data_IF_431802725765
#
_entry.id   IF_431802725765
#
_cell.length_a   1.000
_cell.length_b   1.000
_cell.length_c   1.000
_cell.angle_alpha   90.00
_cell.angle_beta   90.00
_cell.angle_gamma   90.00
#
_symmetry.space_group_name_H-M   'P 1'
#
loop_
_entity.id
_entity.type
_entity.pdbx_description
1 polymer ?
#
# COMPACT_ATOMS: atom_id res chain seq x y z
N UNK A 1 -17.64 -18.62 -5.82
CA UNK A 1 -16.63 -17.38 -5.76
C UNK A 1 -15.64 -17.50 -4.39
N UNK A 2 -14.14 -17.78 -4.62
CA UNK A 2 -13.57 -17.95 -3.23
C UNK A 2 -13.22 -16.68 -2.72
N UNK A 3 -12.69 -16.36 -1.36
CA UNK A 3 -12.29 -15.35 -0.80
C UNK A 3 -11.15 -15.80 -0.36
N UNK A 4 -9.91 -15.26 -0.22
CA UNK A 4 -9.20 -15.89 -0.09
C UNK A 4 -8.59 -14.19 0.51
N UNK A 5 -7.70 -14.57 1.87
CA UNK A 5 -7.63 -13.64 2.60
C UNK A 5 -5.86 -13.74 3.44
N UNK A 6 -4.95 -12.82 2.99
CA UNK A 6 -3.90 -13.42 3.84
C UNK A 6 -3.48 -12.50 4.99
N UNK A 7 -3.44 -12.58 6.09
CA UNK A 7 -2.32 -12.23 7.15
C UNK A 7 -1.12 -11.91 7.57
N UNK A 8 -0.39 -10.97 7.78
CA UNK A 8 1.16 -11.37 8.18
C UNK A 8 1.08 -10.00 9.42
N UNK A 9 1.96 -10.50 9.96
CA UNK A 9 2.88 -9.47 11.16
C UNK A 9 3.91 -9.59 11.50
N UNK A 10 4.57 -8.12 11.21
CA UNK A 10 6.57 -8.26 11.20
C UNK A 10 6.14 -7.09 12.36
N UNK A 11 7.62 -7.17 13.41
CA UNK A 11 8.21 -6.64 14.25
C UNK A 11 9.40 -5.61 13.87
N UNK A 12 9.14 -4.27 13.80
CA UNK A 12 10.01 -3.46 13.18
C UNK A 12 11.00 -3.08 14.58
N UNK A 13 11.93 -2.55 14.46
CA UNK A 13 13.14 -1.83 15.54
C UNK A 13 13.05 -0.26 15.52
N UNK A 14 12.01 -0.03 15.56
CA UNK A 14 11.77 1.45 15.58
C UNK A 14 10.32 1.94 16.37
N UNK A 15 10.04 3.11 16.89
CA UNK A 15 9.39 3.66 17.46
C UNK A 15 7.91 3.75 16.66
N UNK A 16 6.54 3.56 17.17
CA UNK A 16 5.21 3.98 16.14
C UNK A 16 5.27 5.32 15.55
N UNK A 17 5.82 6.32 15.87
CA UNK A 17 5.61 7.64 15.33
C UNK A 17 6.36 7.84 14.04
N UNK A 18 7.44 6.70 14.16
CA UNK A 18 8.14 6.51 13.29
C UNK A 18 7.83 5.80 11.70
N UNK A 19 7.64 5.13 12.56
CA UNK A 19 6.72 3.72 11.69
C UNK A 19 5.45 4.31 10.85
N UNK A 20 4.94 5.41 11.43
CA UNK A 20 3.80 5.74 11.12
C UNK A 20 3.92 6.96 10.26
N UNK A 21 5.06 8.08 10.58
CA UNK A 21 5.38 9.05 9.36
C UNK A 21 6.03 8.61 7.85
N UNK A 22 6.95 7.13 8.48
CA UNK A 22 7.30 6.39 7.07
C UNK A 22 6.14 6.42 6.29
N UNK A 23 4.89 5.10 6.82
CA UNK A 23 3.95 3.89 5.99
C UNK A 23 2.89 5.78 5.34
N UNK A 24 2.46 6.28 6.12
CA UNK A 24 1.60 7.34 5.58
C UNK A 24 1.71 8.43 4.93
N UNK A 25 3.33 8.29 4.44
CA UNK A 25 3.98 9.18 3.41
C UNK A 25 4.16 8.60 2.10
N UNK A 26 2.66 8.38 1.15
CA UNK A 26 2.63 7.85 -0.48
C UNK A 26 3.94 7.37 -1.00
N UNK A 27 5.09 8.72 -0.72
CA UNK A 27 6.41 8.74 -1.47
C UNK A 27 7.05 7.26 -0.98
N UNK A 28 7.06 7.30 -0.18
CA UNK A 28 7.99 5.72 0.35
C UNK A 28 6.91 4.33 -0.06
N UNK A 29 6.03 4.09 -0.60
CA UNK A 29 5.59 2.93 -1.50
C UNK A 29 6.93 1.92 -2.46
N UNK A 30 7.58 2.90 -3.01
CA UNK A 30 8.68 2.61 -3.81
C UNK A 30 9.68 2.33 -2.83
N UNK A 31 10.39 2.47 -1.85
CA UNK A 31 11.08 2.20 -1.28
C UNK A 31 11.36 0.67 0.00
N UNK A 32 9.64 0.34 -0.40
CA UNK A 32 9.22 -0.97 0.79
C UNK A 32 9.24 -1.57 -0.12
N UNK A 33 9.51 -1.75 -2.07
CA UNK A 33 8.89 -2.30 -2.88
C UNK A 33 9.79 -3.11 -3.41
N UNK A 34 9.99 -4.35 -3.50
CA UNK A 34 11.85 -5.02 -3.88
C UNK A 34 12.31 -4.65 -5.09
N UNK A 35 13.19 -4.60 -5.13
CA UNK A 35 14.01 -3.31 -6.25
C UNK A 35 13.85 -4.09 -8.14
N UNK A 36 13.44 -5.57 -7.65
CA UNK A 36 13.40 -6.05 -8.99
C UNK A 36 11.98 -5.86 -9.61
N UNK A 37 10.77 -5.36 -8.28
CA UNK A 37 9.56 -5.07 -9.36
C UNK A 37 9.48 -3.81 -9.75
N UNK A 38 10.43 -3.20 -10.28
CA UNK A 38 10.22 -1.66 -11.11
C UNK A 38 9.64 -1.33 -10.70
N UNK A 39 9.28 -0.64 -9.38
CA UNK A 39 7.96 0.62 -9.38
C UNK A 39 7.91 1.94 -9.87
N UNK A 40 6.67 2.23 -10.81
CA UNK A 40 6.89 3.97 -11.25
C UNK A 40 5.71 4.50 -10.51
N UNK A 41 5.89 5.71 -9.77
CA UNK A 41 4.77 6.17 -8.96
C UNK A 41 4.22 6.81 -10.49
N UNK A 42 2.41 7.02 -10.66
CA UNK A 42 2.23 7.82 -11.77
C UNK A 42 1.42 9.29 -11.02
N UNK A 43 0.74 9.05 -9.55
CA UNK A 43 0.49 9.93 -9.05
C UNK A 43 1.22 11.10 -8.64
N UNK A 44 1.24 12.39 -8.89
CA UNK A 44 1.66 13.63 -8.17
C UNK A 44 1.97 13.59 -6.32
N UNK A 45 2.83 13.25 -5.87
CA UNK A 45 3.11 13.17 -4.34
C UNK A 45 3.32 14.62 -3.78
N UNK A 46 2.15 15.30 -3.76
CA UNK A 46 2.13 16.50 -3.19
C UNK A 46 1.18 17.02 -1.30
N UNK A 47 0.44 15.74 -1.66
CA UNK A 47 0.04 15.66 0.01
C UNK A 47 -0.04 14.59 0.76
N UNK A 48 0.03 14.78 1.75
CA UNK A 48 -0.21 13.26 3.29
C UNK A 48 -0.92 12.66 2.43
N UNK A 49 -0.73 11.13 3.04
CA UNK A 49 -2.21 10.37 2.66
C UNK A 49 -3.46 10.80 3.79
N UNK A 50 -4.70 10.52 2.81
CA UNK A 50 -5.60 10.55 3.82
C UNK A 50 -7.27 9.95 2.92
N UNK A 51 -7.86 9.46 3.73
CA UNK A 51 -9.38 8.94 2.96
C UNK A 51 -9.69 9.14 1.51
N UNK A 52 -10.35 8.34 0.65
CA UNK A 52 -10.45 9.53 -0.27
C UNK A 52 -9.61 9.54 -1.62
N UNK A 53 -8.07 9.58 -1.15
CA UNK A 53 -6.72 9.68 -1.57
C UNK A 53 -6.61 8.61 -3.21
N UNK A 54 -6.52 8.75 -4.18
CA UNK A 54 -6.25 7.68 -5.16
C UNK A 54 -4.48 7.82 -5.67
N UNK A 55 -4.00 6.49 -5.82
CA UNK A 55 -2.60 6.13 -6.16
C UNK A 55 -2.63 5.38 -7.05
N UNK A 56 -2.10 6.03 -8.26
CA UNK A 56 -1.59 5.05 -9.21
C UNK A 56 -0.29 5.36 -9.71
N UNK A 57 0.18 4.31 -9.83
CA UNK A 57 1.63 3.41 -10.25
C UNK A 57 1.40 2.03 -10.81
N UNK A 58 2.64 2.20 -11.49
CA UNK A 58 2.96 0.81 -12.60
C UNK A 58 4.06 0.16 -11.62
N UNK A 59 3.86 -1.56 -11.65
CA UNK A 59 4.72 -2.12 -10.94
C UNK A 59 5.32 -3.41 -12.37
N UNK A 60 6.47 -3.82 -11.76
CA UNK A 60 6.81 -5.08 -13.12
C UNK A 60 7.44 -6.26 -11.97
N UNK A 61 5.89 -6.95 -11.34
CA UNK A 61 6.77 -7.99 -10.78
C UNK A 61 7.45 -9.08 -11.69
N UNK A 62 6.88 -9.25 -13.08
CA UNK A 62 8.10 -10.27 -13.93
C UNK A 62 8.52 -9.52 -15.44
N UNK A 63 9.66 -9.74 -14.96
CA UNK A 63 10.30 -8.78 -16.40
C UNK A 63 9.63 -8.47 -17.70
N UNK A 64 8.56 -9.02 -18.37
CA UNK A 64 7.42 -9.03 -19.79
C UNK A 64 5.83 -8.22 -19.04
N UNK A 65 6.30 -8.38 -17.72
CA UNK A 65 4.16 -8.45 -17.53
C UNK A 65 4.26 -6.90 -16.69
N UNK A 66 4.43 -5.30 -17.64
CA UNK A 66 3.77 -4.35 -16.69
C UNK A 66 2.63 -4.85 -15.88
N UNK A 67 2.52 -4.44 -14.58
CA UNK A 67 1.00 -4.09 -14.11
C UNK A 67 0.93 -2.63 -13.83
N UNK A 68 -0.42 -2.09 -14.61
CA UNK A 68 -0.74 -0.72 -13.57
C UNK A 68 -1.91 -1.08 -12.59
N UNK A 69 -1.74 -0.32 -11.21
CA UNK A 69 -2.00 -0.61 -10.30
C UNK A 69 -2.76 1.31 -9.54
N UNK A 70 -3.91 1.08 -9.73
CA UNK A 70 -4.86 2.36 -8.80
C UNK A 70 -5.14 1.55 -7.70
N UNK A 71 -5.41 2.01 -6.36
CA UNK A 71 -5.85 2.22 -5.54
C UNK A 71 -5.95 3.00 -4.76
N UNK A 72 -7.05 3.23 -3.77
CA UNK A 72 -7.81 3.81 -3.13
C UNK A 72 -7.60 4.04 -1.52
N UNK A 73 -7.20 5.13 -0.53
CA UNK A 73 -7.12 4.82 0.53
C UNK A 73 -8.45 5.29 0.99
N UNK A 74 -9.22 4.09 1.69
CA UNK A 74 -10.79 4.28 1.97
C UNK A 74 -10.89 4.61 3.80
N UNK A 75 -9.97 4.14 4.23
CA UNK A 75 -9.82 4.24 6.06
C UNK A 75 -8.42 5.11 6.62
N UNK A 76 -8.44 5.30 7.38
CA UNK A 76 -7.39 5.91 8.21
C UNK A 76 -7.31 6.49 9.63
N UNK A 77 -6.62 5.84 10.53
CA UNK A 77 -7.06 6.27 11.87
C UNK A 77 -5.18 6.92 12.55
N UNK A 78 -5.40 7.78 12.98
CA UNK A 78 -4.11 8.59 12.72
C UNK A 78 -3.06 7.76 14.19
N UNK A 79 -1.84 7.46 13.50
CA UNK A 79 -1.31 6.41 13.84
C UNK A 79 -1.12 5.16 14.51
N UNK A 80 -2.34 4.21 13.79
CA UNK A 80 -2.95 3.14 14.26
C UNK A 80 -2.69 2.56 13.04
N UNK A 81 -3.97 2.94 11.78
CA UNK A 81 -4.30 2.34 10.80
C UNK A 81 -4.38 3.42 9.17
N UNK A 82 -4.35 2.58 8.30
CA UNK A 82 -5.01 2.58 7.17
C UNK A 82 -5.14 1.81 6.49
N UNK A 83 -6.69 1.63 5.43
CA UNK A 83 -6.69 0.45 4.59
C UNK A 83 -6.89 1.28 3.17
N UNK A 84 -6.18 0.64 2.28
CA UNK A 84 -5.94 0.71 1.10
C UNK A 84 -6.87 -0.53 -0.03
N UNK A 85 -7.30 0.22 -1.16
CA UNK A 85 -8.52 -1.29 -1.70
C UNK A 85 -7.71 -0.80 -3.10
N UNK A 86 -7.66 -2.10 -4.02
CA UNK A 86 -7.19 -2.08 -5.01
C UNK A 86 -8.71 -1.06 -5.73
N UNK A 87 -8.60 -0.72 -6.71
CA UNK A 87 -9.65 -0.07 -7.96
C UNK A 87 -9.16 -0.30 -9.04
N UNK A 88 -7.85 -0.22 -9.42
CA UNK A 88 -7.30 -1.36 -10.69
C UNK A 88 -6.27 -1.88 -10.99
N UNK A 89 -6.07 -3.32 -11.57
CA UNK A 89 -4.86 -4.33 -11.25
C UNK A 89 -5.30 -5.65 -11.76
N UNK A 90 -4.31 -6.46 -11.11
CA UNK A 90 -4.05 -7.85 -11.86
C UNK A 90 -5.60 -8.72 -11.10
N UNK A 91 -5.85 -8.05 -9.74
CA UNK A 91 -6.72 -8.86 -8.63
C UNK A 91 -8.11 -8.50 -8.97
N UNK A 92 -9.31 -9.32 -9.58
CA UNK A 92 -10.61 -9.20 -9.69
C UNK A 92 -11.20 -8.63 -8.27
N UNK A 93 -12.00 -7.34 -8.31
CA UNK A 93 -12.46 -6.63 -7.14
C UNK A 93 -13.39 -7.17 -6.18
N UNK A 94 -12.46 -7.69 -4.81
CA UNK A 94 -13.37 -8.22 -3.83
C UNK A 94 -12.44 -9.39 -3.29
N UNK A 95 -11.28 -9.65 -4.38
CA UNK A 95 -9.98 -11.23 -3.99
C UNK A 95 -8.86 -10.27 -3.26
N UNK A 96 -8.93 -8.92 -2.99
CA UNK A 96 -7.90 -8.21 -2.11
C UNK A 96 -8.73 -6.70 -1.64
N UNK A 97 -8.63 -6.44 -0.40
CA UNK A 97 -8.65 -5.43 0.26
C UNK A 97 -7.24 -5.86 1.11
N UNK A 98 -6.22 -4.96 1.02
CA UNK A 98 -5.25 -4.67 1.81
C UNK A 98 -5.17 -4.08 2.90
N UNK A 99 -5.39 -4.51 4.17
CA UNK A 99 -5.31 -4.09 5.61
C UNK A 99 -3.86 -4.00 5.73
N UNK A 100 -3.15 -2.96 5.54
CA UNK A 100 -1.94 -2.78 5.97
C UNK A 100 -2.40 -2.21 7.24
N UNK A 101 -2.75 -3.14 8.58
CA UNK A 101 -2.69 -2.84 9.70
C UNK A 101 -1.61 -3.01 10.40
N UNK A 102 -0.51 -1.71 10.17
CA UNK A 102 0.35 -1.12 11.15
C UNK A 102 0.14 -1.47 12.28
N UNK A 103 0.00 -2.48 12.82
CA UNK A 103 -0.24 -2.70 14.49
C UNK A 103 1.53 -3.25 14.91
N UNK A 104 1.13 -1.62 15.28
CA UNK A 104 2.83 -1.94 15.61
C UNK A 104 2.46 -2.05 17.32
N UNK A 105 2.39 -3.69 17.68
CA UNK A 105 2.54 -3.59 19.52
C UNK A 105 4.10 -3.56 19.22
N UNK A 106 4.81 -2.84 19.60
CA UNK A 106 6.08 -2.67 20.60
C UNK A 106 6.12 -3.92 21.43
#
# INVERSE_FOLDING_TARGET
MHLYTLHKKQVLPLSKQEAWEFFSDPSKLSSITPGDMKFDMRTPMSRAMHPGMIIHYDLKPLPAFPVQWVTEITHMIDERLFVDEQRFGPFVFGITSTILMITLRC
#
